data_IF_280185521007
#
_entry.id   IF_280185521007
#
_cell.length_a   1.000
_cell.length_b   1.000
_cell.length_c   1.000
_cell.angle_alpha   90.00
_cell.angle_beta   90.00
_cell.angle_gamma   90.00
#
_symmetry.space_group_name_H-M   'P 1'
#
loop_
_entity.id
_entity.type
_entity.pdbx_description
1 polymer ?
#
# COMPACT_ATOMS: atom_id res chain seq x y z
N UNK A 1 0.52 10.84 6.91
CA UNK A 1 1.34 11.71 7.67
C UNK A 1 3.05 11.38 7.58
N UNK A 2 3.85 11.08 6.63
CA UNK A 2 5.31 10.44 6.17
C UNK A 2 6.02 12.00 6.31
N UNK A 3 6.12 12.80 7.24
CA UNK A 3 7.01 14.15 7.21
C UNK A 3 7.65 13.49 8.72
N UNK A 4 9.00 14.26 7.88
CA UNK A 4 10.02 13.82 8.55
C UNK A 4 10.88 12.61 9.24
N UNK A 5 11.14 12.03 8.27
CA UNK A 5 11.99 10.48 8.50
C UNK A 5 12.93 10.46 7.61
N UNK A 6 13.86 10.57 8.30
CA UNK A 6 14.77 10.38 7.37
C UNK A 6 15.01 8.78 6.66
N UNK A 7 15.42 8.40 5.74
CA UNK A 7 15.43 6.83 5.26
C UNK A 7 16.10 6.17 5.79
N UNK A 8 16.97 6.33 6.77
CA UNK A 8 17.64 5.24 7.65
C UNK A 8 16.13 5.21 8.83
N UNK A 9 15.25 5.83 9.10
CA UNK A 9 14.11 5.82 9.95
C UNK A 9 13.25 5.05 9.88
N UNK A 10 12.93 4.88 7.74
CA UNK A 10 12.05 4.28 7.49
C UNK A 10 12.25 2.55 7.46
N UNK A 11 13.82 2.81 7.26
CA UNK A 11 14.36 1.25 7.02
C UNK A 11 14.47 0.55 8.18
N UNK A 12 14.84 1.27 9.45
CA UNK A 12 14.50 1.06 10.81
C UNK A 12 13.06 0.41 11.49
N UNK A 13 12.52 1.33 11.35
CA UNK A 13 11.09 0.63 11.13
C UNK A 13 10.67 -0.90 10.44
N UNK A 14 10.98 -0.18 8.96
CA UNK A 14 10.70 -1.63 8.17
C UNK A 14 10.94 -3.27 8.80
N UNK A 15 12.65 -2.49 9.01
CA UNK A 15 13.19 -3.99 9.92
C UNK A 15 12.40 -4.43 11.61
N UNK A 16 12.37 -3.51 12.23
CA UNK A 16 11.87 -4.15 13.40
C UNK A 16 10.50 -4.22 13.36
N UNK A 17 9.56 -4.02 12.34
CA UNK A 17 8.18 -4.54 11.79
C UNK A 17 8.14 -5.91 11.47
N UNK A 18 9.76 -6.17 10.48
CA UNK A 18 9.64 -7.59 10.18
C UNK A 18 9.96 -8.34 10.99
N UNK A 19 10.95 -8.28 12.13
CA UNK A 19 10.95 -8.94 13.61
C UNK A 19 9.60 -8.95 14.71
N UNK A 20 8.65 -8.44 14.46
CA UNK A 20 7.45 -8.32 15.12
C UNK A 20 6.72 -9.26 15.03
N UNK A 21 6.87 -10.49 16.25
CA UNK A 21 5.93 -11.48 16.26
C UNK A 21 4.34 -11.57 16.17
N UNK A 22 4.03 -9.99 16.23
CA UNK A 22 2.60 -9.98 15.98
C UNK A 22 2.22 -9.56 14.31
N UNK A 23 0.75 -9.45 14.51
CA UNK A 23 -0.20 -9.29 13.15
C UNK A 23 -0.06 -8.02 13.26
N UNK A 24 0.51 -7.15 12.46
CA UNK A 24 0.54 -5.37 11.91
C UNK A 24 -0.71 -5.39 10.73
N UNK A 25 -1.10 -4.62 11.18
CA UNK A 25 -2.13 -3.75 10.02
C UNK A 25 -1.82 -2.16 9.86
N UNK A 26 -1.27 -2.04 8.61
CA UNK A 26 -1.18 -0.60 8.05
C UNK A 26 -1.99 -0.22 6.97
N UNK A 27 -1.81 1.06 6.90
CA UNK A 27 -2.48 1.93 5.76
C UNK A 27 -1.09 3.06 5.20
N UNK A 28 -0.54 2.61 3.91
CA UNK A 28 0.48 3.80 3.77
C UNK A 28 0.53 4.02 1.78
N UNK A 29 0.64 5.30 1.68
CA UNK A 29 0.38 5.51 0.23
C UNK A 29 2.08 5.47 -0.27
N UNK A 30 3.37 4.70 -0.04
CA UNK A 30 4.66 4.84 -0.22
C UNK A 30 4.88 3.38 -0.92
N UNK A 31 4.60 3.30 -2.14
CA UNK A 31 5.04 2.17 -2.92
C UNK A 31 6.17 1.25 -1.89
N UNK A 32 7.58 1.48 -1.65
CA UNK A 32 8.60 1.16 -1.06
C UNK A 32 8.63 0.74 0.33
N UNK A 33 7.48 1.14 1.20
CA UNK A 33 7.05 0.77 2.44
C UNK A 33 6.66 -0.10 2.21
N UNK A 34 4.82 -0.19 1.53
CA UNK A 34 4.12 -1.09 1.17
C UNK A 34 5.27 -2.79 0.70
N UNK A 35 5.68 -2.25 -0.30
CA UNK A 35 6.35 -3.06 -0.89
C UNK A 35 7.70 -4.13 -0.19
N UNK A 36 8.16 -3.09 0.75
CA UNK A 36 9.06 -3.98 2.28
C UNK A 36 8.38 -4.68 3.19
N UNK A 37 7.31 -4.03 3.66
CA UNK A 37 6.99 -4.70 4.79
C UNK A 37 5.35 -5.63 4.45
N UNK A 38 4.82 -5.49 3.73
CA UNK A 38 3.26 -6.00 3.42
C UNK A 38 3.72 -7.66 3.23
N UNK A 39 3.03 -8.67 3.79
CA UNK A 39 2.95 -9.89 3.13
C UNK A 39 1.51 -10.66 3.25
N UNK A 40 1.09 -9.60 2.80
CA UNK A 40 -0.28 -9.76 2.49
C UNK A 40 -0.90 -8.24 1.85
N UNK A 41 -1.71 -8.48 1.03
CA UNK A 41 -2.70 -7.69 0.50
C UNK A 41 -3.88 -7.82 1.06
N UNK A 42 -4.76 -6.45 0.98
CA UNK A 42 -6.30 -6.71 1.67
C UNK A 42 -6.72 -5.26 0.53
N UNK A 43 -7.39 -5.78 -0.49
CA UNK A 43 -7.79 -5.53 -1.39
C UNK A 43 -9.56 -4.41 -1.16
N UNK A 44 -9.22 -3.08 -0.87
CA UNK A 44 -10.74 -2.55 -0.75
C UNK A 44 -11.70 -1.60 -1.78
N UNK A 45 -12.18 -2.48 -2.58
CA UNK A 45 -13.26 -2.18 -3.74
C UNK A 45 -14.60 -1.44 -3.11
N UNK A 46 -14.90 -0.77 -3.80
CA UNK A 46 -16.88 -0.05 -3.27
C UNK A 46 -17.67 -1.16 -3.88
N UNK A 47 -17.28 -2.70 -4.63
CA UNK A 47 -17.77 -3.61 -5.16
C UNK A 47 -17.28 -5.00 -3.64
N UNK A 48 -16.41 -5.02 -3.71
CA UNK A 48 -15.70 -6.44 -2.94
C UNK A 48 -14.31 -5.87 -2.19
N UNK A 49 -14.05 -6.95 -1.06
CA UNK A 49 -12.98 -6.58 -0.82
C UNK A 49 -12.40 -8.09 -1.38
N UNK A 50 -11.46 -7.51 -1.56
CA UNK A 50 -10.23 -8.96 -2.50
C UNK A 50 -8.84 -9.03 -1.27
N UNK A 51 -8.58 -10.00 -0.87
CA UNK A 51 -7.68 -11.00 -0.45
C UNK A 51 -6.76 -11.23 -1.01
N UNK A 52 -5.54 -10.69 -1.07
CA UNK A 52 -3.94 -11.74 -1.59
C UNK A 52 -2.85 -12.07 -1.07
N UNK A 53 -2.70 -13.35 -0.29
CA UNK A 53 -1.91 -13.93 0.27
C UNK A 53 -0.16 -13.11 -0.86
N UNK A 54 0.22 -12.79 0.05
CA UNK A 54 1.11 -12.34 -1.10
C UNK A 54 2.11 -10.97 -1.20
N UNK A 55 3.28 -10.47 -1.66
CA UNK A 55 4.02 -9.47 -1.33
C UNK A 55 3.22 -8.32 -2.51
N UNK A 56 3.65 -7.23 -2.41
CA UNK A 56 2.63 -5.83 -3.31
C UNK A 56 3.08 -6.45 -4.60
N UNK A 57 4.44 -6.80 -4.70
CA UNK A 57 5.48 -7.15 -6.07
C UNK A 57 4.51 -7.96 -6.46
N UNK A 58 4.22 -9.14 -5.66
CA UNK A 58 3.52 -10.14 -6.52
C UNK A 58 1.67 -10.09 -7.00
N UNK A 59 1.18 -9.41 -5.89
CA UNK A 59 0.15 -8.65 -6.23
C UNK A 59 0.07 -7.59 -7.80
N UNK A 60 0.93 -6.69 -7.83
CA UNK A 60 1.31 -5.90 -9.31
C UNK A 60 1.49 -7.02 -10.48
N UNK A 61 2.26 -7.79 -10.10
CA UNK A 61 2.18 -9.05 -11.37
C UNK A 61 1.26 -9.85 -11.61
N UNK A 62 0.37 -9.48 -10.53
CA UNK A 62 -1.07 -10.82 -11.00
C UNK A 62 -2.24 -9.89 -11.29
N UNK A 63 -2.31 -9.15 -11.01
CA UNK A 63 -3.36 -7.65 -11.30
C UNK A 63 -3.09 -7.12 -12.29
N UNK A 64 -1.90 -6.31 -12.65
CA UNK A 64 -1.55 -5.30 -13.63
C UNK A 64 -2.07 -3.94 -13.11
N UNK A 65 -2.81 -3.49 -11.95
CA UNK A 65 -3.22 -2.75 -11.67
C UNK A 65 -2.25 -2.05 -10.26
N UNK A 66 -1.07 -0.86 -10.67
CA UNK A 66 -0.98 -0.21 -9.71
C UNK A 66 -1.85 1.24 -9.36
N UNK A 67 -2.45 0.65 -8.01
CA UNK A 67 -2.87 1.66 -7.57
C UNK A 67 -1.97 2.30 -6.64
N UNK A 68 -1.04 2.20 -6.05
CA UNK A 68 0.09 3.30 -5.64
C UNK A 68 0.37 3.97 -6.53
N UNK A 69 0.34 4.08 -7.75
CA UNK A 69 1.27 4.77 -8.75
C UNK A 69 0.28 6.31 -8.66
N UNK A 70 0.98 7.34 -8.74
CA UNK A 70 0.10 8.77 -8.29
C UNK A 70 -0.54 9.15 -9.23
N UNK A 71 -0.54 8.91 -10.33
CA UNK A 71 -1.39 9.10 -11.62
C UNK A 71 -2.95 8.15 -11.56
N UNK A 72 -2.88 7.34 -11.30
CA UNK A 72 -4.13 5.92 -11.13
C UNK A 72 -4.97 7.14 -9.55
N UNK A 73 -4.24 7.35 -8.67
CA UNK A 73 -4.89 8.20 -7.82
C UNK A 73 -5.65 9.75 -8.01
N UNK A 74 -4.76 10.17 -8.55
CA UNK A 74 -5.50 11.60 -8.77
C UNK A 74 -6.31 11.07 -9.93
N UNK A 75 -6.47 10.01 -10.81
CA UNK A 75 -7.72 10.16 -12.05
C UNK A 75 -8.58 9.38 -11.06
N UNK A 76 -8.79 8.75 -9.95
CA UNK A 76 -9.83 8.43 -9.51
C UNK A 76 -10.47 8.94 -8.77
N UNK A 77 -9.74 10.32 -7.95
CA UNK A 77 -10.19 11.64 -7.47
C UNK A 77 -10.66 12.20 -8.49
N UNK A 78 -10.48 12.72 -9.59
CA UNK A 78 -11.03 13.42 -10.60
C UNK A 78 -12.39 12.72 -10.88
N UNK A 79 -13.02 11.24 -10.60
CA UNK A 79 -14.17 10.94 -11.24
C UNK A 79 -15.48 10.97 -9.63
N UNK A 80 -14.84 11.29 -8.44
CA UNK A 80 -15.86 11.73 -7.63
C UNK A 80 -16.59 13.03 -7.27
N UNK A 81 -16.13 14.07 -8.27
CA UNK A 81 -16.01 15.28 -8.26
C UNK A 81 -16.66 15.94 -9.34
N UNK A 82 -17.84 15.38 -10.27
CA UNK A 82 -18.85 15.66 -11.15
C UNK A 82 -19.77 15.86 -10.40
N UNK A 83 -20.47 17.01 -10.44
CA UNK A 83 -21.97 17.48 -9.69
C UNK A 83 -22.98 16.72 -10.50
N UNK A 84 -24.18 16.33 -9.58
CA UNK A 84 -25.37 15.86 -10.62
C UNK A 84 -26.17 17.21 -10.95
#
# INVERSE_FOLDING_TARGET
PTNHLDLEGIESLAAALNTYDGTLIFVAHDRWFVSAVATRIIEITPERIENFPGTYVEYLRTCDVDHLDAESVLAASRRSSAPL
#
